data_IF_312895629729
#
_entry.id   IF_312895629729
#
_cell.length_a   1.000
_cell.length_b   1.000
_cell.length_c   1.000
_cell.angle_alpha   90.00
_cell.angle_beta   90.00
_cell.angle_gamma   90.00
#
_symmetry.space_group_name_H-M   'P 1'
#
loop_
_entity.id
_entity.type
_entity.pdbx_description
1 polymer ?
#
# COMPACT_ATOMS: atom_id res chain seq x y z
N UNK A 1 -13.24 18.01 10.81
CA UNK A 1 -13.84 17.16 10.73
C UNK A 1 -13.68 16.19 11.76
N UNK A 2 -14.95 15.94 12.38
CA UNK A 2 -14.88 14.97 13.96
C UNK A 2 -15.43 13.67 13.39
N UNK A 3 -14.60 12.93 13.34
CA UNK A 3 -14.41 11.57 13.51
C UNK A 3 -14.11 10.96 14.98
N UNK A 4 -15.16 11.27 15.51
CA UNK A 4 -15.04 10.88 16.98
C UNK A 4 -15.61 9.38 17.09
N UNK A 5 -15.18 8.93 18.65
CA UNK A 5 -15.55 7.55 18.75
C UNK A 5 -17.07 7.23 18.71
N UNK A 6 -17.34 5.98 18.29
CA UNK A 6 -16.61 4.56 18.31
C UNK A 6 -16.16 4.77 17.11
N UNK A 7 -16.46 5.12 15.75
CA UNK A 7 -15.81 4.74 15.01
C UNK A 7 -14.91 5.51 13.88
N UNK A 8 -13.63 5.73 14.77
CA UNK A 8 -12.69 7.07 13.75
C UNK A 8 -11.85 6.62 12.94
N UNK A 9 -11.84 5.10 12.68
CA UNK A 9 -10.68 4.64 11.68
C UNK A 9 -11.96 4.18 10.63
N UNK A 10 -13.12 3.81 10.40
CA UNK A 10 -13.94 3.60 9.65
C UNK A 10 -14.53 5.07 8.87
N UNK A 11 -14.88 5.84 9.93
CA UNK A 11 -15.26 7.41 9.46
C UNK A 11 -13.91 7.88 8.28
N UNK A 12 -12.84 7.87 8.98
CA UNK A 12 -11.63 8.19 8.39
C UNK A 12 -11.19 7.71 6.69
N UNK A 13 -11.74 6.36 6.94
CA UNK A 13 -11.20 5.98 5.44
C UNK A 13 -12.38 6.36 4.57
N UNK A 14 -13.26 6.10 4.91
CA UNK A 14 -14.67 6.23 3.93
C UNK A 14 -14.79 7.68 3.83
N UNK A 15 -14.05 8.85 4.37
CA UNK A 15 -14.20 9.92 4.08
C UNK A 15 -12.79 10.62 3.54
N UNK A 16 -11.49 9.87 3.68
CA UNK A 16 -10.37 10.51 3.04
C UNK A 16 -9.75 9.39 2.20
N UNK A 17 -9.51 8.15 2.46
CA UNK A 17 -9.18 7.04 1.66
C UNK A 17 -9.81 6.75 0.61
N UNK A 18 -10.65 6.01 1.07
CA UNK A 18 -11.74 5.11 -0.02
C UNK A 18 -12.09 6.04 -1.50
N UNK A 19 -12.78 7.32 -1.21
CA UNK A 19 -12.67 7.79 -2.17
C UNK A 19 -11.80 7.90 -3.61
N UNK A 20 -10.40 7.87 -2.71
CA UNK A 20 -9.24 7.57 -3.67
C UNK A 20 -9.53 6.53 -4.44
N UNK A 21 -9.99 5.54 -4.31
CA UNK A 21 -10.53 4.04 -5.44
C UNK A 21 -11.38 4.49 -6.25
N UNK A 22 -12.16 5.43 -6.04
CA UNK A 22 -13.14 5.87 -7.26
C UNK A 22 -12.03 6.44 -8.63
N UNK A 23 -12.45 5.78 -9.86
CA UNK A 23 -12.15 5.59 -11.22
C UNK A 23 -12.34 7.18 -11.48
N UNK A 24 -13.42 7.87 -11.15
CA UNK A 24 -13.43 9.37 -11.45
C UNK A 24 -12.63 10.65 -11.07
N UNK A 25 -11.93 9.57 -9.96
CA UNK A 25 -11.07 11.03 -9.06
C UNK A 25 -9.42 9.93 -9.29
N UNK A 26 -9.28 9.04 -10.09
CA UNK A 26 -8.28 8.18 -10.31
C UNK A 26 -7.05 9.18 -10.36
N UNK A 27 -5.98 9.03 -9.12
CA UNK A 27 -4.89 9.92 -9.27
C UNK A 27 -3.59 9.40 -10.28
N UNK A 28 -3.19 10.67 -11.00
CA UNK A 28 -2.60 10.16 -12.34
C UNK A 28 -1.19 9.95 -11.73
N UNK A 29 -0.39 9.31 -12.50
CA UNK A 29 1.02 9.33 -11.85
C UNK A 29 1.84 10.22 -11.60
N UNK A 30 1.59 11.22 -12.29
CA UNK A 30 2.28 12.68 -11.99
C UNK A 30 2.22 13.14 -10.26
N UNK A 31 0.71 13.19 -9.99
CA UNK A 31 -0.17 13.60 -8.65
C UNK A 31 0.62 12.15 -7.68
N UNK A 32 0.55 11.12 -7.88
CA UNK A 32 1.13 10.48 -7.28
C UNK A 32 2.86 10.44 -6.69
N UNK A 33 3.45 11.16 -7.98
CA UNK A 33 4.92 11.13 -7.72
C UNK A 33 5.27 12.39 -6.91
N UNK A 34 4.40 13.79 -7.15
CA UNK A 34 4.52 14.75 -6.59
C UNK A 34 3.86 14.52 -4.94
N UNK A 35 2.83 13.66 -4.72
CA UNK A 35 2.59 13.44 -3.47
C UNK A 35 3.68 12.72 -2.25
N UNK A 36 4.06 11.44 -2.96
CA UNK A 36 4.90 10.48 -2.57
C UNK A 36 6.45 11.24 -1.94
N UNK A 37 6.54 12.08 -3.43
CA UNK A 37 7.72 13.02 -3.13
C UNK A 37 7.93 14.01 -1.68
N UNK A 38 7.33 14.86 -1.54
CA UNK A 38 6.57 15.72 -0.32
C UNK A 38 6.93 14.75 0.70
N UNK A 39 6.31 13.49 0.89
CA UNK A 39 6.21 12.60 2.51
C UNK A 39 7.58 11.93 2.23
N UNK A 40 8.45 11.96 0.82
CA UNK A 40 9.93 11.31 0.98
C UNK A 40 10.89 12.37 1.60
N UNK A 41 10.68 13.95 1.55
CA UNK A 41 11.64 14.85 1.82
C UNK A 41 11.12 14.62 3.00
N UNK A 42 10.10 14.97 3.82
CA UNK A 42 9.81 15.02 5.75
C UNK A 42 10.45 13.79 6.27
N UNK A 43 10.26 12.65 5.32
CA UNK A 43 11.16 11.61 6.29
C UNK A 43 12.78 11.82 6.42
N UNK A 44 13.22 12.07 5.12
CA UNK A 44 14.22 12.84 5.57
C UNK A 44 14.78 13.73 6.28
N UNK A 45 13.95 14.70 5.94
CA UNK A 45 13.62 15.70 7.35
C UNK A 45 14.08 15.35 8.54
N UNK A 46 13.13 14.17 8.94
CA UNK A 46 13.34 13.70 10.53
C UNK A 46 13.84 12.70 10.64
N UNK A 47 15.49 12.44 9.82
CA UNK A 47 16.31 11.38 9.77
C UNK A 47 15.93 10.03 9.54
N UNK A 48 14.51 9.86 9.35
CA UNK A 48 14.58 8.54 8.53
C UNK A 48 15.22 7.90 7.37
N UNK A 49 16.07 7.08 7.31
CA UNK A 49 17.08 6.05 6.38
C UNK A 49 15.98 5.29 5.86
N UNK A 50 15.01 4.51 6.25
CA UNK A 50 14.78 3.22 5.83
C UNK A 50 13.05 3.94 6.22
N UNK A 51 12.16 3.53 4.95
CA UNK A 51 10.53 3.02 5.26
C UNK A 51 10.57 2.41 4.39
N UNK A 52 8.71 1.74 5.29
CA UNK A 52 7.94 0.65 4.64
C UNK A 52 6.77 1.59 4.21
N UNK A 53 6.19 1.58 2.88
CA UNK A 53 5.52 2.21 2.20
C UNK A 53 4.81 1.05 1.82
N UNK A 54 3.10 1.17 2.61
CA UNK A 54 2.02 0.57 2.89
C UNK A 54 0.90 1.11 1.80
N UNK A 55 1.15 1.06 0.32
CA UNK A 55 0.53 1.39 -0.79
C UNK A 55 -0.86 0.40 -1.23
N UNK A 56 -2.28 1.20 -0.81
CA UNK A 56 -3.13 0.84 -1.58
C UNK A 56 -2.97 0.49 -2.77
N UNK A 57 -2.07 0.79 -3.64
CA UNK A 57 -1.65 0.95 -4.76
C UNK A 57 -3.23 1.16 -5.85
N UNK A 58 -3.64 2.13 -5.58
CA UNK A 58 -5.34 2.36 -6.10
C UNK A 58 -5.08 2.29 -7.69
N UNK A 59 -4.15 2.68 -8.49
CA UNK A 59 -3.98 2.08 -10.08
C UNK A 59 -2.92 2.25 -10.74
N UNK A 60 -2.93 1.28 -11.67
CA UNK A 60 -1.13 1.03 -12.16
C UNK A 60 -0.36 2.39 -12.24
N UNK A 61 -0.97 3.39 -12.41
CA UNK A 61 -0.53 5.06 -12.61
C UNK A 61 0.08 5.49 -10.66
N UNK A 62 -0.91 5.20 -10.10
CA UNK A 62 -0.29 5.48 -9.38
C UNK A 62 1.17 4.82 -8.91
N UNK A 63 0.77 3.37 -8.75
CA UNK A 63 1.72 2.66 -8.66
C UNK A 63 2.90 3.06 -8.70
N UNK A 64 3.25 3.22 -10.31
CA UNK A 64 4.53 3.88 -11.22
C UNK A 64 4.94 5.40 -10.52
N UNK A 65 4.18 6.19 -9.99
CA UNK A 65 4.33 7.52 -9.79
C UNK A 65 5.04 7.57 -7.93
N UNK A 66 4.48 6.61 -7.27
CA UNK A 66 4.58 5.98 -5.78
C UNK A 66 6.56 5.47 -5.94
N UNK A 67 6.44 4.55 -6.45
CA UNK A 67 7.59 3.81 -6.77
C UNK A 67 8.97 4.38 -7.37
N UNK A 68 8.49 5.58 -8.19
CA UNK A 68 9.07 6.40 -9.05
C UNK A 68 10.29 7.77 -7.91
N UNK A 69 8.78 7.98 -7.16
CA UNK A 69 9.40 9.34 -6.10
C UNK A 69 10.23 8.35 -4.96
N UNK A 70 9.45 7.33 -4.61
CA UNK A 70 10.38 6.67 -3.54
C UNK A 70 12.21 6.25 -3.60
N UNK A 71 12.43 5.63 -5.28
CA UNK A 71 13.25 5.59 -5.99
C UNK A 71 14.19 6.58 -6.16
N UNK A 72 13.69 8.00 -6.43
CA UNK A 72 14.16 8.94 -6.72
C UNK A 72 14.66 9.84 -5.42
N UNK A 73 14.21 9.24 -4.50
CA UNK A 73 14.53 9.72 -2.90
C UNK A 73 15.50 9.90 -2.58
N UNK A 74 16.57 8.50 -3.19
CA UNK A 74 17.32 8.01 -2.27
C UNK A 74 17.54 7.49 -0.72
N UNK A 75 16.03 6.86 -0.04
CA UNK A 75 15.86 6.70 0.78
C UNK A 75 15.92 4.77 0.34
N UNK A 76 16.53 4.29 1.68
CA UNK A 76 16.22 2.98 1.60
C UNK A 76 14.20 2.52 1.66
N UNK A 77 13.65 1.33 0.80
CA UNK A 77 12.38 1.52 1.28
C UNK A 77 12.14 0.06 0.62
N UNK A 78 10.75 -0.94 1.50
CA UNK A 78 9.86 -1.28 1.08
C UNK A 78 9.20 -1.23 0.29
N UNK A 79 8.34 -1.66 -0.66
CA UNK A 79 7.23 -1.40 -1.15
C UNK A 79 6.07 -2.40 -0.53
N UNK A 80 5.10 -2.24 -0.03
CA UNK A 80 3.99 -2.84 0.39
C UNK A 80 3.04 -2.93 -0.68
N UNK A 81 2.66 -4.10 -1.14
CA UNK A 81 1.88 -3.71 -2.43
C UNK A 81 0.26 -4.18 -2.16
N UNK A 82 -0.46 -3.52 -1.68
CA UNK A 82 -2.28 -3.83 -1.93
C UNK A 82 -2.44 -4.51 -2.74
N UNK A 83 -2.99 -5.84 -2.87
CA UNK A 83 -3.48 -6.57 -3.79
C UNK A 83 -4.87 -7.41 -3.16
N UNK A 84 -5.31 -8.42 -4.51
CA UNK A 84 -6.65 -8.60 -4.29
C UNK A 84 -6.47 -10.14 -5.00
N UNK A 85 -7.90 -11.22 -4.75
CA UNK A 85 -7.76 -12.50 -5.48
C UNK A 85 -7.96 -12.67 -7.14
N UNK A 86 -7.90 -11.23 -7.39
CA UNK A 86 -8.13 -10.92 -8.96
C UNK A 86 -6.65 -11.52 -9.38
N UNK A 87 -6.96 -12.76 -10.47
CA UNK A 87 -5.95 -13.08 -11.25
C UNK A 87 -4.94 -12.22 -11.91
N UNK A 88 -5.15 -11.18 -12.56
CA UNK A 88 -5.22 -9.94 -13.09
C UNK A 88 -4.05 -8.72 -12.16
N UNK A 89 -4.54 -8.72 -10.78
CA UNK A 89 -4.07 -8.25 -10.27
C UNK A 89 -2.36 -8.69 -9.30
N UNK A 90 -2.73 -10.10 -9.49
CA UNK A 90 -1.51 -11.21 -9.00
C UNK A 90 -0.74 -10.82 -10.19
N UNK A 91 -1.41 -10.75 -11.30
CA UNK A 91 -0.07 -10.54 -12.81
C UNK A 91 0.17 -9.36 -12.94
N UNK A 92 -0.29 -8.18 -12.12
CA UNK A 92 0.35 -6.87 -12.22
C UNK A 92 1.24 -7.34 -11.30
N UNK A 93 1.43 -7.12 -9.86
CA UNK A 93 2.42 -7.03 -9.01
C UNK A 93 3.29 -8.11 -8.54
N UNK A 94 3.51 -9.09 -9.73
CA UNK A 94 4.69 -10.05 -9.84
C UNK A 94 5.46 -9.00 -11.21
N UNK A 95 4.85 -8.29 -12.33
CA UNK A 95 5.56 -7.32 -13.18
C UNK A 95 6.27 -6.06 -12.46
N UNK A 96 4.91 -5.69 -11.29
CA UNK A 96 5.60 -4.39 -10.55
C UNK A 96 7.54 -4.99 -10.11
N UNK A 97 7.12 -5.87 -9.28
CA UNK A 97 8.13 -6.21 -8.84
C UNK A 97 9.04 -6.14 -9.35
N UNK A 98 8.96 -7.03 -10.57
CA UNK A 98 10.16 -7.86 -11.29
C UNK A 98 10.68 -6.11 -11.92
N UNK A 99 9.92 -5.62 -12.41
CA UNK A 99 10.48 -4.33 -13.17
C UNK A 99 10.59 -3.08 -13.10
N UNK A 100 10.07 -2.58 -11.44
CA UNK A 100 9.96 -1.34 -10.73
C UNK A 100 11.18 -1.91 -9.30
N UNK A 101 10.99 -2.92 -8.98
CA UNK A 101 11.24 -2.58 -7.61
C UNK A 101 13.05 -3.78 -7.62
N UNK A 102 12.73 -5.14 -8.44
CA UNK A 102 14.29 -5.40 -8.28
C UNK A 102 15.41 -5.15 -9.03
N UNK A 103 15.10 -4.25 -10.15
CA UNK A 103 16.52 -3.85 -10.41
C UNK A 103 16.82 -2.17 -9.77
N UNK A 104 16.14 -2.16 -8.02
CA UNK A 104 16.69 -0.88 -7.48
C UNK A 104 17.12 -1.55 -6.29
N UNK A 105 18.55 -1.82 -6.29
CA UNK A 105 19.39 -2.43 -4.69
C UNK A 105 18.73 -1.88 -3.59
N UNK A 106 18.33 -0.59 -3.35
CA UNK A 106 17.54 -0.50 -1.94
C UNK A 106 16.14 -0.26 -1.97
N UNK A 107 15.42 -1.05 -2.87
CA UNK A 107 14.25 -1.61 -3.08
C UNK A 107 13.87 -2.68 -2.25
N UNK A 108 12.78 -3.07 -1.65
CA UNK A 108 12.55 -4.60 -1.20
C UNK A 108 11.25 -4.24 -1.42
N UNK A 109 10.42 -5.28 -1.54
CA UNK A 109 9.19 -5.94 -1.53
C UNK A 109 8.68 -6.61 -0.66
N UNK A 110 7.20 -6.51 -0.70
CA UNK A 110 6.20 -6.83 0.43
C UNK A 110 4.84 -7.13 -0.40
N UNK A 111 4.09 -8.44 0.18
CA UNK A 111 2.86 -7.97 -0.66
C UNK A 111 1.69 -8.34 0.71
N UNK A 112 0.66 -7.20 0.62
CA UNK A 112 -0.17 -6.21 1.41
C UNK A 112 -1.58 -6.85 1.07
N UNK A 113 -2.02 -7.10 2.30
CA UNK A 113 -3.37 -7.36 2.52
C UNK A 113 -4.38 -6.69 3.67
N UNK A 114 -5.40 -6.57 3.87
CA UNK A 114 -5.99 -6.57 4.74
C UNK A 114 -7.24 -7.52 5.57
N UNK A 115 -6.71 -7.75 6.74
CA UNK A 115 -7.59 -8.63 7.73
C UNK A 115 -8.07 -8.26 7.74
N UNK A 116 -9.57 -9.14 7.31
CA UNK A 116 -11.07 -8.55 7.58
C UNK A 116 -11.97 -10.07 6.67
N UNK A 117 -13.22 -10.26 7.52
CA UNK A 117 -13.62 -11.59 7.29
C UNK A 117 -14.12 -11.67 5.72
N UNK A 118 -14.93 -10.34 5.27
CA UNK A 118 -15.26 -9.73 4.46
C UNK A 118 -14.52 -9.68 3.25
N UNK A 119 -12.95 -9.46 3.50
CA UNK A 119 -11.81 -9.69 2.30
C UNK A 119 -10.96 -11.55 3.06
N UNK A 120 -11.64 -12.07 2.97
CA UNK A 120 -10.66 -13.20 3.33
C UNK A 120 -10.29 -13.67 2.30
N UNK A 121 -10.76 -13.93 0.96
CA UNK A 121 -10.42 -14.43 -0.11
C UNK A 121 -9.22 -13.86 -0.99
N UNK A 122 -9.29 -12.66 -0.69
CA UNK A 122 -8.26 -11.59 -0.82
C UNK A 122 -6.80 -11.89 0.12
N UNK A 123 -7.02 -12.03 1.21
CA UNK A 123 -5.81 -12.15 2.00
C UNK A 123 -5.20 -13.42 1.97
N UNK A 124 -6.49 -14.81 1.72
CA UNK A 124 -5.94 -16.09 1.02
C UNK A 124 -4.84 -16.08 -0.11
N UNK A 125 -5.48 -15.25 -0.89
CA UNK A 125 -4.58 -15.12 -1.95
C UNK A 125 -3.19 -14.32 -2.30
N UNK A 126 -3.03 -13.30 -1.41
CA UNK A 126 -1.94 -12.58 -1.12
C UNK A 126 -1.21 -13.23 -0.11
N UNK A 127 -1.79 -14.22 0.86
CA UNK A 127 -1.08 -15.04 1.75
C UNK A 127 0.17 -15.75 0.99
N UNK A 128 -0.88 -16.08 -0.23
CA UNK A 128 -0.05 -17.84 -1.24
C UNK A 128 0.75 -17.06 -2.00
N UNK A 129 0.68 -15.40 -2.46
CA UNK A 129 1.37 -14.56 -3.87
C UNK A 129 2.69 -14.29 -2.77
N UNK A 130 2.74 -14.21 -1.81
CA UNK A 130 3.77 -13.48 -0.51
C UNK A 130 4.69 -15.31 0.04
N UNK A 131 4.04 -16.05 -0.38
CA UNK A 131 4.40 -17.75 -0.17
C UNK A 131 5.33 -17.71 -1.61
N UNK A 132 4.94 -17.88 -2.44
CA UNK A 132 5.28 -17.99 -3.86
C UNK A 132 6.23 -17.07 -4.55
N UNK A 133 6.25 -15.88 -4.09
CA UNK A 133 7.50 -14.61 -4.76
C UNK A 133 8.85 -14.98 -3.57
N UNK A 134 8.77 -15.73 -2.17
CA UNK A 134 9.57 -15.55 -0.78
C UNK A 134 9.25 -14.04 -0.14
N UNK A 135 8.43 -12.99 -0.25
CA UNK A 135 7.99 -12.06 0.34
C UNK A 135 7.57 -12.06 1.64
N UNK A 136 7.55 -11.00 2.16
CA UNK A 136 7.12 -10.96 3.52
C UNK A 136 5.00 -10.37 3.10
N UNK A 137 4.78 -10.94 4.09
CA UNK A 137 2.90 -10.32 4.20
C UNK A 137 3.41 -9.30 4.84
N UNK A 138 2.65 -8.43 4.78
CA UNK A 138 1.80 -7.49 5.62
C UNK A 138 0.55 -6.87 5.57
N UNK A 139 0.31 -6.72 7.05
CA UNK A 139 -1.68 -6.65 7.40
C UNK A 139 -1.78 -5.76 8.53
N UNK A 140 -2.59 -4.50 8.47
CA UNK A 140 -2.96 -4.24 9.17
C UNK A 140 -3.68 -5.08 10.44
N UNK A 141 -3.68 -5.38 11.84
CA UNK A 141 -4.43 -6.19 12.79
C UNK A 141 -4.62 -4.99 13.94
N UNK A 142 -5.50 -5.53 14.36
CA UNK A 142 -6.57 -4.94 15.51
C UNK A 142 -5.92 -3.63 15.82
N UNK A 143 -6.47 -3.04 14.62
CA UNK A 143 -6.42 -1.41 14.30
C UNK A 143 -7.20 -0.71 15.73
N UNK A 144 -8.17 -1.00 15.62
CA UNK A 144 -9.36 -0.35 15.78
C UNK A 144 -10.33 -1.30 17.12
N UNK A 145 -10.71 -0.40 18.89
CA UNK A 145 -11.23 -1.64 19.31
C UNK A 145 -12.12 -2.52 18.88
N UNK A 146 -13.19 -2.07 17.97
CA UNK A 146 -14.68 -2.62 17.11
C UNK A 146 -14.06 -3.93 16.89
N UNK A 147 -12.99 -3.70 16.30
CA UNK A 147 -12.27 -5.36 15.49
C UNK A 147 -11.70 -6.26 16.13
N UNK A 148 -11.68 -5.87 17.75
CA UNK A 148 -10.87 -7.11 18.64
C UNK A 148 -12.02 -7.64 19.26
N UNK A 149 -13.30 -6.97 19.28
CA UNK A 149 -14.71 -7.77 19.88
C UNK A 149 -15.63 -8.56 19.18
N UNK A 150 -14.82 -8.71 17.31
CA UNK A 150 -15.31 -9.76 16.45
C UNK A 150 -14.58 -11.43 17.09
N UNK A 151 -15.29 -11.52 18.28
CA UNK A 151 -15.13 -13.40 18.72
C UNK A 151 -16.78 -14.09 18.43
#
# INVERSE_FOLDING_TARGET
>A
MNCRPPDPDDCWLNTCVFPLFNPDIALTETEAYAGVRLSALDLINTGVTTTVDWSHAFTPQFVRGNIRALGDSGLRFVFAHLGNADPASIADIKLVKQTLIDPNPRATFQVASHLSETLQADLTAMSKLAKELGVILHVHLLENIVQREDN
#
